data_IF_614134301593
#
_entry.id   IF_614134301593
#
_cell.length_a   1.000
_cell.length_b   1.000
_cell.length_c   1.000
_cell.angle_alpha   90.00
_cell.angle_beta   90.00
_cell.angle_gamma   90.00
#
_symmetry.space_group_name_H-M   'P 1'
#
loop_
_entity.id
_entity.type
_entity.pdbx_description
1 polymer ?
#
# COMPACT_ATOMS: atom_id res chain seq x y z
N UNK A 1 35.73 2.11 -5.68
CA UNK A 1 35.14 3.78 -4.59
C UNK A 1 34.24 3.52 -4.66
N UNK A 2 33.38 3.44 -3.54
CA UNK A 2 31.75 3.89 -2.98
C UNK A 2 31.95 5.57 -3.37
N UNK A 3 31.35 6.06 -4.09
CA UNK A 3 30.81 7.29 -4.23
C UNK A 3 29.98 8.01 -2.85
N UNK A 4 30.35 8.34 -2.01
CA UNK A 4 30.00 9.03 -1.25
C UNK A 4 28.79 9.23 -1.45
N UNK A 5 27.20 9.42 -1.28
CA UNK A 5 26.03 9.52 -1.19
C UNK A 5 26.08 11.15 -1.07
N UNK A 6 25.96 11.70 -1.60
CA UNK A 6 25.67 13.38 -1.11
C UNK A 6 24.73 13.61 0.18
N UNK A 7 24.53 13.77 0.93
CA UNK A 7 23.59 14.36 2.18
C UNK A 7 22.64 14.83 1.65
N UNK A 8 21.55 14.16 1.37
CA UNK A 8 20.17 14.83 1.06
C UNK A 8 19.98 15.92 1.71
N UNK A 9 19.74 17.41 1.20
CA UNK A 9 19.02 18.41 1.65
C UNK A 9 17.62 18.58 1.57
N UNK A 10 17.23 19.72 2.27
CA UNK A 10 15.63 19.54 2.59
C UNK A 10 14.94 20.41 1.27
N UNK A 11 16.03 20.88 0.42
CA UNK A 11 15.97 21.56 -0.38
C UNK A 11 15.64 20.48 -1.93
N UNK A 12 16.65 19.87 -1.51
CA UNK A 12 16.45 18.88 -2.80
C UNK A 12 15.60 17.78 -2.70
N UNK A 13 15.19 17.61 -1.28
CA UNK A 13 13.48 16.95 -1.06
C UNK A 13 12.11 18.07 -1.64
N UNK A 14 12.66 19.03 -1.64
CA UNK A 14 11.23 20.13 -1.75
C UNK A 14 11.48 20.08 -3.38
N UNK A 15 12.40 20.52 -4.16
CA UNK A 15 12.35 20.29 -5.12
C UNK A 15 12.36 19.39 -6.16
N UNK A 16 12.77 18.05 -6.12
CA UNK A 16 12.37 16.62 -5.93
C UNK A 16 10.51 16.70 -6.33
N UNK A 17 10.11 17.39 -5.64
CA UNK A 17 8.23 17.29 -5.43
C UNK A 17 7.76 18.47 -6.31
N UNK A 18 8.04 19.45 -6.60
CA UNK A 18 7.93 20.68 -7.03
C UNK A 18 8.14 21.00 -8.57
N UNK A 19 9.62 20.32 -8.57
CA UNK A 19 10.01 20.30 -10.03
C UNK A 19 9.65 20.04 -11.31
N UNK A 20 8.97 20.49 -12.21
CA UNK A 20 8.48 19.85 -13.46
C UNK A 20 6.97 20.02 -13.18
N UNK A 21 6.16 18.75 -13.75
CA UNK A 21 5.47 18.45 -13.21
C UNK A 21 5.11 18.08 -11.19
N UNK A 22 4.62 18.82 -10.67
CA UNK A 22 4.05 18.76 -9.12
C UNK A 22 3.74 17.43 -9.01
N UNK A 23 4.29 16.49 -7.67
CA UNK A 23 3.98 14.90 -7.61
C UNK A 23 4.82 13.86 -7.90
N UNK A 24 4.26 13.11 -7.92
CA UNK A 24 5.30 11.99 -8.21
C UNK A 24 3.75 10.46 -9.21
N UNK A 25 2.59 10.74 -9.67
CA UNK A 25 2.46 10.37 -9.78
C UNK A 25 1.50 10.77 -11.65
N UNK A 26 0.96 10.16 -12.27
CA UNK A 26 -0.06 10.74 -13.20
C UNK A 26 -1.03 9.47 -14.12
N UNK A 27 -1.63 10.02 -14.41
CA UNK A 27 -3.43 9.19 -15.09
C UNK A 27 -2.81 9.24 -16.65
N UNK A 28 -2.73 8.53 -17.30
CA UNK A 28 -2.52 8.35 -18.73
C UNK A 28 -3.53 7.62 -19.47
N UNK A 29 -3.69 7.83 -20.66
CA UNK A 29 -4.71 6.83 -21.37
C UNK A 29 -4.11 5.64 -21.93
N UNK A 30 -4.67 4.68 -21.98
CA UNK A 30 -3.67 3.07 -22.28
C UNK A 30 -4.05 2.69 -23.71
N UNK A 31 -5.27 3.45 -24.04
CA UNK A 31 -6.11 3.19 -25.76
C UNK A 31 -5.38 4.45 -26.56
N UNK A 32 -6.28 3.88 -27.93
CA UNK A 32 -5.98 4.50 -28.86
C UNK A 32 -7.08 5.57 -28.73
N UNK A 33 -6.94 6.80 -29.08
CA UNK A 33 -7.85 8.12 -29.04
C UNK A 33 -7.95 9.02 -30.00
N UNK A 34 -6.87 8.84 -31.34
CA UNK A 34 -6.69 9.89 -32.30
C UNK A 34 -7.91 9.71 -33.08
N UNK A 35 -8.60 8.83 -33.38
CA UNK A 35 -9.83 9.10 -34.45
C UNK A 35 -11.13 9.04 -33.45
N UNK A 36 -12.15 9.61 -33.79
CA UNK A 36 -13.61 9.54 -33.67
C UNK A 36 -14.45 7.91 -33.97
N UNK A 37 -13.86 7.57 -34.61
CA UNK A 37 -14.05 5.79 -33.89
C UNK A 37 -13.44 5.20 -32.16
N UNK A 38 -12.02 6.09 -32.40
CA UNK A 38 -11.47 5.16 -31.17
C UNK A 38 -12.39 5.69 -29.81
N UNK A 39 -12.62 7.07 -30.23
CA UNK A 39 -13.84 7.63 -29.10
C UNK A 39 -15.25 7.52 -28.86
N UNK A 40 -15.92 6.47 -29.94
CA UNK A 40 -17.02 5.74 -29.96
C UNK A 40 -16.70 4.31 -29.00
N UNK A 41 -15.28 3.63 -29.31
CA UNK A 41 -15.32 2.87 -28.56
C UNK A 41 -14.94 3.01 -27.55
N UNK A 42 -14.49 3.84 -27.02
CA UNK A 42 -14.03 4.26 -25.54
C UNK A 42 -14.81 5.11 -24.90
N UNK A 43 -15.81 5.51 -25.31
CA UNK A 43 -17.07 6.18 -24.50
C UNK A 43 -18.45 5.95 -24.89
N UNK A 44 -19.21 7.10 -25.74
CA UNK A 44 -20.08 6.29 -26.21
C UNK A 44 -20.23 6.16 -27.78
N UNK A 45 -20.64 5.23 -28.47
CA UNK A 45 -21.98 4.04 -27.94
C UNK A 45 -20.80 3.05 -27.44
N UNK A 46 -19.85 2.83 -27.87
CA UNK A 46 -19.47 1.17 -27.81
C UNK A 46 -19.01 0.92 -26.00
N UNK A 47 -18.73 1.76 -25.04
CA UNK A 47 -19.03 1.22 -23.69
C UNK A 47 -19.80 0.52 -23.47
N UNK A 48 -20.68 0.74 -23.57
CA UNK A 48 -22.05 0.42 -23.06
C UNK A 48 -21.53 -1.83 -23.65
N UNK A 49 -21.29 -2.16 -23.64
CA UNK A 49 -20.71 -3.58 -24.14
C UNK A 49 -20.21 -3.94 -23.24
N UNK A 50 -19.26 -3.59 -22.64
CA UNK A 50 -18.39 -4.05 -21.52
C UNK A 50 -19.43 -3.71 -20.14
N UNK A 51 -20.14 -2.81 -20.37
CA UNK A 51 -20.60 -2.60 -18.73
C UNK A 51 -22.20 -3.34 -18.96
N UNK A 52 -22.52 -4.54 -20.23
CA UNK A 52 -24.03 -4.85 -20.06
C UNK A 52 -22.96 -6.30 -19.81
N UNK A 53 -21.76 -6.81 -20.61
CA UNK A 53 -20.65 -8.04 -20.47
C UNK A 53 -20.58 -7.56 -18.67
N UNK A 54 -19.81 -6.80 -18.07
CA UNK A 54 -20.04 -7.14 -16.72
C UNK A 54 -21.04 -6.58 -15.50
N UNK A 55 -22.45 -6.49 -16.01
CA UNK A 55 -23.47 -6.82 -15.71
C UNK A 55 -23.65 -7.75 -15.06
N UNK A 56 -23.48 -8.69 -16.39
CA UNK A 56 -24.31 -10.21 -16.18
C UNK A 56 -22.87 -10.96 -15.52
N UNK A 57 -21.73 -10.73 -15.31
CA UNK A 57 -20.60 -11.61 -14.99
C UNK A 57 -19.65 -10.42 -14.06
N UNK A 58 -19.69 -10.27 -12.68
CA UNK A 58 -18.83 -9.44 -12.25
C UNK A 58 -17.44 -9.51 -12.42
N UNK A 59 -17.21 -10.82 -12.84
CA UNK A 59 -15.53 -11.04 -12.99
C UNK A 59 -15.09 -10.31 -14.07
N UNK A 60 -15.78 -10.45 -14.96
CA UNK A 60 -15.31 -9.78 -16.33
C UNK A 60 -14.85 -8.12 -16.24
N UNK A 61 -15.06 -7.34 -15.23
CA UNK A 61 -14.45 -6.25 -14.71
C UNK A 61 -13.05 -6.19 -14.70
N UNK A 62 -11.96 -7.39 -14.30
CA UNK A 62 -10.91 -7.72 -14.10
C UNK A 62 -10.24 -8.32 -15.97
N UNK A 63 -11.29 -7.99 -17.05
CA UNK A 63 -10.73 -7.81 -17.75
C UNK A 63 -11.04 -6.66 -18.73
N UNK A 64 -12.14 -6.52 -18.60
CA UNK A 64 -12.49 -4.78 -19.30
C UNK A 64 -12.03 -3.77 -18.58
N UNK A 65 -11.84 -3.51 -17.42
CA UNK A 65 -11.09 -2.46 -17.20
C UNK A 65 -9.71 -2.14 -16.18
N UNK A 66 -9.39 -1.54 -15.69
CA UNK A 66 -7.69 -1.29 -15.10
C UNK A 66 -8.27 -2.12 -13.48
N UNK A 67 -9.25 -2.60 -13.30
CA UNK A 67 -9.54 -3.22 -11.41
C UNK A 67 -8.06 -4.06 -11.49
N UNK A 68 -7.63 -5.35 -13.03
CA UNK A 68 -6.80 -5.95 -12.34
C UNK A 68 -5.22 -5.60 -11.92
N UNK A 69 -5.33 -4.56 -12.08
CA UNK A 69 -4.06 -3.96 -12.12
C UNK A 69 -3.70 -2.57 -11.04
N UNK A 70 -4.59 -2.25 -10.41
CA UNK A 70 -4.96 -1.48 -9.74
C UNK A 70 -5.32 -1.34 -8.20
N UNK A 71 -4.26 -0.76 -7.51
CA UNK A 71 -4.58 -1.02 -5.91
C UNK A 71 -4.47 0.34 -5.41
N UNK A 72 -5.12 0.22 -4.35
CA UNK A 72 -5.84 1.97 -3.78
C UNK A 72 -5.02 1.75 -1.94
N UNK A 73 -3.73 2.80 -2.31
CA UNK A 73 -2.85 3.04 -0.95
C UNK A 73 -3.73 3.84 -0.38
N UNK A 74 -4.33 3.51 0.55
CA UNK A 74 -5.39 4.11 1.33
C UNK A 74 -4.88 4.48 2.68
N UNK A 75 -4.42 6.05 3.24
CA UNK A 75 -4.56 6.63 4.85
C UNK A 75 -5.51 7.46 4.62
N UNK A 76 -4.94 7.54 6.35
CA UNK A 76 -6.04 8.58 7.20
C UNK A 76 -4.72 9.49 7.98
N UNK A 77 -3.37 9.12 7.68
CA UNK A 77 -2.22 9.99 7.93
C UNK A 77 -2.29 10.46 9.19
N UNK A 78 -2.30 9.22 10.34
CA UNK A 78 -2.23 9.33 11.73
C UNK A 78 -1.19 9.30 12.30
N UNK A 79 0.06 8.17 11.35
CA UNK A 79 0.80 7.85 11.72
C UNK A 79 1.99 7.93 10.84
N UNK A 80 2.47 9.11 10.12
CA UNK A 80 3.05 8.97 9.03
C UNK A 80 4.57 9.15 9.25
N UNK A 81 5.52 8.42 8.98
CA UNK A 81 6.39 8.22 9.26
C UNK A 81 7.47 8.26 10.50
N UNK A 82 8.19 9.01 10.91
CA UNK A 82 8.77 9.45 12.12
C UNK A 82 7.88 11.15 12.87
N UNK A 83 6.80 11.61 11.92
CA UNK A 83 6.43 12.55 11.98
C UNK A 83 4.96 12.55 12.69
N UNK A 84 4.06 11.65 12.83
CA UNK A 84 2.93 11.15 13.70
C UNK A 84 1.91 11.69 12.98
N UNK A 85 1.20 11.99 13.76
CA UNK A 85 -0.50 12.53 13.02
C UNK A 85 -0.73 13.48 12.28
N UNK A 86 -0.30 13.81 11.23
CA UNK A 86 -0.24 15.27 10.21
C UNK A 86 -1.32 15.13 9.89
N UNK A 87 -2.42 14.00 9.81
CA UNK A 87 -3.47 14.10 8.72
C UNK A 87 -2.99 13.53 7.65
N UNK A 88 -4.51 13.62 6.76
CA UNK A 88 -4.44 12.55 5.27
C UNK A 88 -3.32 13.40 4.29
N UNK A 89 -4.28 14.71 4.33
CA UNK A 89 -3.27 15.63 3.34
C UNK A 89 -1.87 16.09 3.27
N UNK A 90 -1.53 16.19 4.29
CA UNK A 90 -0.04 16.42 4.68
C UNK A 90 0.86 14.68 4.25
N UNK A 91 0.34 13.77 4.67
CA UNK A 91 0.37 12.72 4.16
C UNK A 91 0.80 12.01 2.90
N UNK A 92 -0.03 12.81 1.85
CA UNK A 92 -0.08 12.37 0.45
C UNK A 92 1.10 12.50 0.03
N UNK A 93 1.98 12.59 0.17
CA UNK A 93 3.67 12.82 -0.24
C UNK A 93 4.12 11.80 -0.48
N UNK A 94 3.84 11.23 0.76
CA UNK A 94 4.38 10.20 1.34
C UNK A 94 3.36 8.34 -0.05
N UNK A 95 1.98 8.84 0.23
CA UNK A 95 1.42 7.80 -0.44
C UNK A 95 1.47 7.65 -2.05
N UNK A 96 1.50 8.60 -2.34
CA UNK A 96 2.78 9.12 -3.99
C UNK A 96 3.67 8.22 -3.99
N UNK A 97 4.65 8.28 -2.97
CA UNK A 97 5.47 7.52 -2.78
C UNK A 97 5.27 6.06 -3.10
N UNK A 98 4.51 5.79 -1.84
CA UNK A 98 4.28 4.32 -2.28
C UNK A 98 3.65 3.84 -3.42
N UNK A 99 2.74 4.79 -4.04
CA UNK A 99 2.36 4.65 -5.53
C UNK A 99 3.60 4.44 -6.63
N UNK A 100 4.34 4.81 -6.37
CA UNK A 100 5.47 5.05 -7.30
C UNK A 100 6.59 3.54 -7.01
N UNK A 101 6.60 3.31 -6.27
CA UNK A 101 7.60 1.98 -5.55
C UNK A 101 6.56 0.73 -6.08
N UNK A 102 4.74 0.75 -5.87
CA UNK A 102 4.55 -0.36 -6.69
C UNK A 102 4.43 -0.33 -8.39
N UNK A 103 4.74 0.64 -8.55
CA UNK A 103 4.74 0.98 -10.33
C UNK A 103 6.08 0.36 -10.74
N UNK A 104 7.12 0.80 -9.49
CA UNK A 104 8.80 0.48 -10.70
C UNK A 104 9.36 -1.04 -10.29
N UNK A 105 8.64 -1.47 -8.78
CA UNK A 105 8.82 -2.24 -8.59
C UNK A 105 8.03 -3.69 -8.79
N UNK A 106 6.74 -3.65 -8.96
CA UNK A 106 5.60 -4.39 -9.30
C UNK A 106 5.23 -4.72 -10.51
N UNK A 107 5.15 -2.89 -11.12
CA UNK A 107 4.50 -2.65 -12.34
C UNK A 107 2.76 -2.44 -12.03
N UNK A 108 2.46 -2.17 -10.63
CA UNK A 108 1.11 -2.38 -10.66
C UNK A 108 0.97 -0.76 -10.37
N UNK A 109 -0.03 -0.29 -10.96
CA UNK A 109 -0.63 1.10 -10.92
C UNK A 109 -1.43 1.21 -9.51
N UNK A 110 -1.43 2.45 -8.91
CA UNK A 110 -1.92 3.16 -7.67
C UNK A 110 -3.04 4.48 -8.16
N UNK A 111 -3.96 4.16 -7.33
CA UNK A 111 -4.20 5.75 -6.96
C UNK A 111 -4.11 5.18 -5.41
N UNK A 112 -3.70 6.86 -5.30
CA UNK A 112 -3.29 7.29 -3.45
C UNK A 112 -5.07 7.84 -3.52
N UNK A 113 -5.15 7.48 -1.54
CA UNK A 113 -6.65 7.74 -1.10
C UNK A 113 -6.49 8.23 0.29
N UNK A 114 -6.39 9.90 0.19
CA UNK A 114 -6.12 10.02 1.48
C UNK A 114 -7.69 10.35 2.41
N UNK A 115 -8.44 9.89 2.88
CA UNK A 115 -9.51 9.67 4.27
C UNK A 115 -9.43 10.20 5.05
N UNK A 116 -10.15 11.67 5.15
CA UNK A 116 -10.32 12.26 6.48
C UNK A 116 -11.10 12.34 7.41
N UNK A 117 -10.87 10.68 7.90
CA UNK A 117 -11.53 10.43 8.93
C UNK A 117 -11.05 9.34 9.87
N UNK A 118 -10.80 9.62 11.14
CA UNK A 118 -10.11 8.69 12.27
C UNK A 118 -10.92 7.80 12.68
N UNK A 119 -12.27 8.11 12.44
CA UNK A 119 -12.77 7.15 13.33
C UNK A 119 -12.99 5.67 12.27
N UNK A 120 -12.40 4.35 13.03
CA UNK A 120 -12.06 3.23 12.46
C UNK A 120 -13.34 2.42 11.61
N UNK A 121 -14.70 2.88 12.64
CA UNK A 121 -15.87 2.14 11.74
C UNK A 121 -16.39 3.12 10.14
N UNK A 122 -16.14 4.83 10.46
CA UNK A 122 -16.46 5.25 9.47
C UNK A 122 -15.77 5.24 8.11
N UNK A 123 -14.14 4.99 8.62
CA UNK A 123 -13.05 4.94 7.74
C UNK A 123 -13.27 3.50 6.95
N UNK A 124 -13.44 2.48 7.42
CA UNK A 124 -13.59 1.11 6.66
C UNK A 124 -15.33 1.57 5.96
N UNK A 125 -15.99 1.98 6.17
CA UNK A 125 -17.54 2.06 5.62
C UNK A 125 -16.76 2.47 4.01
N UNK A 126 -16.25 4.15 4.32
CA UNK A 126 -15.70 4.79 3.29
C UNK A 126 -14.83 3.85 2.62
N UNK A 127 -13.62 2.87 2.64
CA UNK A 127 -12.60 2.22 2.06
C UNK A 127 -13.51 0.78 1.45
N UNK A 128 -14.71 0.54 1.83
CA UNK A 128 -15.80 -0.94 1.67
C UNK A 128 -16.47 -0.13 0.15
N UNK A 129 -16.88 1.08 0.97
CA UNK A 129 -17.82 2.09 -0.69
C UNK A 129 -16.84 2.68 -1.97
N UNK A 130 -15.32 2.42 -2.01
CA UNK A 130 -14.44 2.60 -2.90
C UNK A 130 -14.35 1.13 -3.67
N UNK A 131 -14.27 0.71 -2.74
CA UNK A 131 -13.52 -1.04 -3.19
C UNK A 131 -13.70 -1.91 -4.44
N UNK A 132 -14.99 -1.43 -5.29
CA UNK A 132 -15.09 -2.00 -6.21
C UNK A 132 -14.50 -1.66 -7.45
N UNK A 133 -13.66 -0.49 -7.30
CA UNK A 133 -12.47 0.18 -8.32
C UNK A 133 -10.94 -0.85 -8.08
N UNK A 134 -10.82 -1.49 -7.19
CA UNK A 134 -9.68 -1.43 -6.82
C UNK A 134 -9.63 -3.27 -7.18
N UNK A 135 -8.37 -3.95 -7.77
CA UNK A 135 -7.89 -5.09 -7.15
C UNK A 135 -7.26 -5.67 -6.05
N UNK A 136 -7.25 -4.86 -4.99
CA UNK A 136 -6.70 -4.70 -4.05
C UNK A 136 -6.35 -3.48 -3.26
N UNK A 137 -6.13 -3.38 -1.70
CA UNK A 137 -5.97 -2.31 -1.29
C UNK A 137 -4.48 -2.74 -0.14
N UNK A 138 -3.82 -1.61 -0.21
CA UNK A 138 -2.52 -1.06 0.89
C UNK A 138 -3.20 -0.20 1.54
N UNK A 139 -2.83 -0.52 3.19
CA UNK A 139 -3.47 0.27 4.14
C UNK A 139 -1.97 0.77 4.22
N UNK A 140 -2.23 2.21 4.86
CA UNK A 140 -0.63 2.81 4.55
C UNK A 140 -0.82 4.10 5.93
N UNK A 141 -0.02 3.92 6.60
CA UNK A 141 0.29 4.78 7.62
C UNK A 141 -0.71 5.21 9.05
N UNK A 142 -1.49 4.18 9.06
CA UNK A 142 -2.74 4.34 10.20
C UNK A 142 -2.39 3.54 11.54
N UNK A 143 -2.68 4.67 12.48
CA UNK A 143 -2.14 4.18 13.70
C UNK A 143 -2.44 3.05 14.25
N UNK A 144 -1.70 2.47 15.58
CA UNK A 144 -1.89 1.61 16.21
C UNK A 144 -2.65 1.90 17.63
N UNK A 145 -4.07 1.46 17.86
CA UNK A 145 -3.92 -0.11 17.83
C UNK A 145 -5.39 -0.28 16.46
N UNK A 146 -5.75 1.01 16.47
CA UNK A 146 -6.98 1.45 15.32
C UNK A 146 -6.49 0.65 13.76
N UNK A 147 -5.40 0.57 13.44
CA UNK A 147 -5.00 -0.40 12.12
C UNK A 147 -5.26 -1.78 11.81
N UNK A 148 -5.14 -2.65 13.27
CA UNK A 148 -5.45 -4.11 12.93
C UNK A 148 -6.63 -4.19 13.43
N UNK A 149 -8.25 -3.44 14.08
CA UNK A 149 -9.50 -3.50 13.88
C UNK A 149 -9.59 -3.64 12.47
N UNK A 150 -9.49 -2.46 11.76
CA UNK A 150 -9.40 -1.56 10.18
C UNK A 150 -8.87 -2.79 9.19
N UNK A 151 -7.74 -3.34 9.04
CA UNK A 151 -7.00 -4.21 8.55
C UNK A 151 -7.90 -5.77 8.52
N UNK A 152 -8.54 -6.57 9.76
CA UNK A 152 -9.08 -7.45 10.35
C UNK A 152 -10.47 -7.30 9.57
N UNK A 153 -11.55 -6.44 10.06
CA UNK A 153 -12.79 -6.44 9.23
C UNK A 153 -12.58 -6.13 7.48
N UNK A 154 -11.43 -5.25 7.24
CA UNK A 154 -11.87 -5.48 5.61
C UNK A 154 -11.14 -6.42 4.94
N UNK A 155 -10.26 -7.34 5.52
CA UNK A 155 -10.10 -8.48 5.06
C UNK A 155 -11.55 -9.35 5.21
N UNK A 156 -12.11 -9.84 6.10
CA UNK A 156 -13.37 -10.44 6.51
C UNK A 156 -14.74 -9.44 5.31
N UNK A 157 -14.78 -8.07 5.00
CA UNK A 157 -15.85 -7.86 4.34
C UNK A 157 -15.65 -7.57 2.74
N UNK A 158 -14.33 -7.54 2.64
CA UNK A 158 -13.97 -7.66 1.07
C UNK A 158 -13.52 -8.62 0.48
N UNK A 159 -13.85 -9.06 -1.07
CA UNK A 159 -13.61 -10.06 -2.10
C UNK A 159 -12.12 -9.87 -2.62
N UNK A 160 -11.49 -8.37 -1.74
CA UNK A 160 -10.37 -8.15 -2.85
C UNK A 160 -9.35 -8.27 -1.20
N UNK A 161 -7.82 -8.85 -1.79
CA UNK A 161 -6.63 -8.38 -1.06
C UNK A 161 -6.64 -7.23 -0.04
N UNK A 162 -6.33 -6.99 1.07
CA UNK A 162 -6.03 -5.94 1.78
C UNK A 162 -5.13 -6.69 2.70
N UNK A 163 -4.30 -5.19 3.22
CA UNK A 163 -3.19 -5.42 3.48
C UNK A 163 -2.71 -4.26 4.45
N UNK A 164 -2.09 -3.84 5.47
CA UNK A 164 -1.55 -2.97 6.10
C UNK A 164 -0.07 -3.51 6.13
N UNK A 165 0.93 -2.25 5.33
CA UNK A 165 2.17 -2.50 5.44
C UNK A 165 3.00 -2.14 6.14
N UNK A 166 2.66 -1.50 6.87
CA UNK A 166 3.16 -0.91 8.67
C UNK A 166 3.27 -2.22 8.95
N UNK A 167 2.69 -3.20 8.83
CA UNK A 167 2.16 -4.59 9.81
C UNK A 167 3.14 -5.04 8.97
N UNK A 168 2.74 -5.48 7.95
CA UNK A 168 3.21 -6.84 7.62
C UNK A 168 4.56 -6.95 6.28
N UNK A 169 4.51 -5.87 5.76
CA UNK A 169 5.54 -5.43 4.85
C UNK A 169 6.75 -5.17 5.79
N UNK A 170 6.74 -4.35 6.80
CA UNK A 170 7.67 -4.56 7.59
C UNK A 170 8.43 -5.83 8.31
N UNK A 171 7.17 -6.92 8.82
CA UNK A 171 7.17 -7.94 9.21
C UNK A 171 8.32 -8.90 7.91
N UNK A 172 7.70 -8.72 7.16
CA UNK A 172 8.52 -10.13 6.17
C UNK A 172 9.71 -9.20 5.59
N UNK A 173 10.28 -8.02 5.78
CA UNK A 173 11.68 -7.59 5.35
C UNK A 173 12.63 -7.14 6.14
N UNK A 174 12.07 -7.31 7.99
CA UNK A 174 12.91 -7.86 8.74
C UNK A 174 13.02 -9.45 9.00
N UNK A 175 12.38 -10.21 8.75
CA UNK A 175 12.26 -11.57 8.83
C UNK A 175 12.71 -12.23 7.96
N UNK A 176 12.93 -11.89 6.43
CA UNK A 176 14.09 -11.84 5.43
C UNK A 176 15.46 -11.81 6.20
N UNK A 177 15.56 -10.29 6.99
CA UNK A 177 16.43 -10.27 7.25
C UNK A 177 17.60 -11.14 8.45
N UNK A 178 16.41 -11.51 9.22
CA UNK A 178 16.76 -11.95 10.59
C UNK A 178 17.43 -13.67 9.94
N UNK A 179 16.63 -13.58 9.31
CA UNK A 179 16.57 -15.75 8.56
C UNK A 179 18.19 -15.65 7.76
N UNK A 180 18.86 -14.55 6.80
CA UNK A 180 20.15 -14.71 6.48
C UNK A 180 20.82 -14.25 7.55
N UNK A 181 20.76 -13.39 8.47
CA UNK A 181 21.68 -13.10 9.20
C UNK A 181 21.99 -14.04 10.31
N UNK A 182 20.98 -14.92 10.63
CA UNK A 182 21.02 -16.33 11.05
C UNK A 182 21.80 -17.27 10.50
N UNK A 183 21.41 -17.83 9.29
CA UNK A 183 22.14 -18.22 8.24
C UNK A 183 23.87 -18.00 8.51
N UNK A 184 24.06 -16.86 8.38
CA UNK A 184 25.88 -16.23 7.85
C UNK A 184 26.41 -16.47 9.37
N UNK A 185 25.74 -16.29 10.69
CA UNK A 185 26.07 -17.03 12.14
C UNK A 185 26.00 -18.75 12.71
N UNK A 186 25.86 -19.13 11.98
CA UNK A 186 25.25 -20.25 12.20
C UNK A 186 24.03 -20.74 13.06
N UNK A 187 23.61 -19.57 13.45
CA UNK A 187 22.63 -19.88 14.81
C UNK A 187 21.41 -19.84 14.21
N UNK A 188 20.59 -21.15 15.25
CA UNK A 188 18.76 -21.51 15.03
C UNK A 188 18.13 -20.26 15.29
N UNK A 189 17.06 -19.88 15.06
CA UNK A 189 16.13 -19.10 15.65
C UNK A 189 15.53 -19.30 16.87
N UNK A 190 14.93 -20.66 17.45
CA UNK A 190 14.83 -20.61 18.48
C UNK A 190 16.21 -20.54 19.84
N UNK A 191 17.52 -20.53 19.44
CA UNK A 191 18.47 -20.25 20.33
C UNK A 191 18.78 -19.25 20.53
N UNK A 192 18.30 -17.51 19.84
CA UNK A 192 18.80 -16.30 19.99
C UNK A 192 17.32 -15.69 21.02
N UNK A 193 18.22 -14.84 21.59
CA UNK A 193 17.05 -13.82 21.94
C UNK A 193 17.41 -12.44 21.47
N UNK A 194 15.60 -11.99 21.65
CA UNK A 194 14.95 -11.13 20.76
C UNK A 194 14.71 -9.42 21.62
N UNK A 195 15.33 -8.74 21.34
CA UNK A 195 14.63 -7.42 22.41
C UNK A 195 13.61 -6.78 21.46
N UNK A 196 12.56 -6.20 21.71
CA UNK A 196 11.58 -5.70 21.46
C UNK A 196 11.37 -4.47 21.57
N UNK A 197 12.03 -2.91 21.24
CA UNK A 197 11.68 -2.25 22.14
C UNK A 197 10.71 -1.36 20.93
N UNK A 198 9.26 -1.03 21.50
CA UNK A 198 8.09 -0.72 20.54
C UNK A 198 7.03 -1.93 21.14
N UNK A 199 5.65 -1.33 20.80
CA UNK A 199 4.58 -1.49 20.72
C UNK A 199 3.83 -0.98 19.45
N UNK A 200 3.80 -0.91 18.58
CA UNK A 200 3.66 -0.12 17.79
C UNK A 200 2.96 -1.17 16.54
N UNK A 201 2.47 -0.77 15.01
CA UNK A 201 2.01 -1.78 13.94
C UNK A 201 3.26 -3.01 14.11
N UNK A 202 4.14 -2.12 13.51
CA UNK A 202 6.00 -2.88 13.05
C UNK A 202 5.84 -4.14 14.39
N UNK A 203 5.90 -3.32 15.55
CA UNK A 203 6.56 -5.03 16.39
C UNK A 203 6.07 -5.79 16.76
N UNK A 204 4.11 -5.31 16.47
CA UNK A 204 3.46 -6.51 17.30
C UNK A 204 3.67 -7.91 16.11
N UNK A 205 3.89 -6.94 14.75
CA UNK A 205 4.02 -7.79 13.21
C UNK A 205 4.80 -8.87 13.49
N UNK A 206 6.36 -8.00 13.15
CA UNK A 206 7.23 -8.57 13.25
C UNK A 206 7.48 -10.00 14.40
N UNK A 207 6.97 -9.42 16.05
CA UNK A 207 7.25 -10.44 16.63
C UNK A 207 6.62 -11.99 16.84
N UNK A 208 4.97 -11.54 16.21
CA UNK A 208 4.26 -12.69 15.72
C UNK A 208 5.08 -13.68 14.54
N UNK A 209 5.12 -12.47 13.39
CA UNK A 209 6.45 -13.27 12.40
C UNK A 209 7.70 -14.27 13.08
N UNK A 210 8.55 -13.84 13.98
CA UNK A 210 9.52 -14.43 14.69
C UNK A 210 9.32 -15.51 15.02
N UNK A 211 8.02 -15.21 15.84
CA UNK A 211 7.28 -16.69 16.45
C UNK A 211 7.03 -18.13 15.62
N UNK A 212 6.25 -17.42 14.23
CA UNK A 212 5.16 -18.33 13.53
C UNK A 212 6.91 -18.91 12.61
N UNK A 213 8.04 -18.34 12.70
CA UNK A 213 9.54 -19.02 11.96
C UNK A 213 10.24 -19.97 13.05
N UNK A 214 10.03 -20.16 13.97
CA UNK A 214 10.28 -20.76 15.33
C UNK A 214 10.97 -19.80 16.62
N UNK A 215 10.64 -18.84 16.60
CA UNK A 215 11.10 -17.93 18.03
C UNK A 215 10.38 -18.08 19.05
N UNK A 216 11.32 -18.44 20.09
CA UNK A 216 10.28 -18.96 21.59
C UNK A 216 9.96 -17.53 22.18
N UNK A 217 8.54 -17.88 22.44
CA UNK A 217 8.36 -16.99 23.27
C UNK A 217 9.09 -16.19 24.60
N UNK A 218 10.00 -17.23 25.46
CA UNK A 218 10.45 -17.00 26.54
C UNK A 218 11.69 -16.16 26.21
N UNK A 219 12.09 -16.01 24.94
CA UNK A 219 13.40 -15.61 24.16
C UNK A 219 12.89 -13.95 23.48
N UNK A 220 11.60 -13.40 23.83
CA UNK A 220 11.49 -12.18 23.26
C UNK A 220 10.80 -11.59 24.41
#
# INVERSE_FOLDING_TARGET
ELKKMAKLTREDALLYHSQGKPGKIEVVPTKPYSSQRDLSLAYSPGVAEPCLEIEKESAKAYEYTSKGNLVAVISNGTAVLGLGDIGPLAGKPVMEGKGLLFKIFAGIDVFDIEVNEKDPEKFIQVVKAIAPTFGGINLEDIKAPQCFEIEERLKEELDIPVMHDDQHGTAIISAAGLINALDIIGKKIEDIKIVVNGAGAAANSCTKLYMALGAKLENI
#
